data_IF_385632564722
#
_entry.id   IF_385632564722
#
_cell.length_a   1.000
_cell.length_b   1.000
_cell.length_c   1.000
_cell.angle_alpha   90.00
_cell.angle_beta   90.00
_cell.angle_gamma   90.00
#
_symmetry.space_group_name_H-M   'P 1'
#
loop_
_entity.id
_entity.type
_entity.pdbx_description
1 polymer ?
#
# COMPACT_ATOMS: atom_id res chain seq x y z
N UNK A 1 -11.68 -8.12 -24.69
CA UNK A 1 -10.21 -8.09 -24.24
C UNK A 1 -8.98 -8.79 -25.45
N UNK A 2 -8.39 -7.77 -25.40
CA UNK A 2 -7.26 -8.26 -26.73
C UNK A 2 -6.02 -9.03 -25.73
N UNK A 3 -5.49 -10.07 -26.16
CA UNK A 3 -4.57 -10.96 -25.70
C UNK A 3 -3.75 -10.06 -25.27
N UNK A 4 -2.96 -9.11 -25.55
CA UNK A 4 -2.07 -7.84 -25.02
C UNK A 4 -2.13 -7.65 -23.64
N UNK A 5 -3.68 -6.94 -23.28
CA UNK A 5 -4.15 -6.75 -22.24
C UNK A 5 -3.62 -8.10 -21.28
N UNK A 6 -3.74 -9.59 -20.99
CA UNK A 6 -4.11 -10.18 -20.27
C UNK A 6 -2.62 -10.58 -20.10
N UNK A 7 -1.73 -10.53 -20.90
CA UNK A 7 -0.19 -10.61 -21.44
C UNK A 7 0.27 -9.20 -19.78
N UNK A 8 -0.45 -7.60 -20.59
CA UNK A 8 0.23 -6.98 -18.86
C UNK A 8 -0.39 -6.89 -17.97
N UNK A 9 -1.34 -7.62 -17.29
CA UNK A 9 -2.07 -7.68 -16.01
C UNK A 9 -1.17 -8.88 -15.65
N UNK A 10 -0.48 -9.74 -16.23
CA UNK A 10 0.14 -10.97 -15.70
C UNK A 10 1.73 -10.42 -15.94
N UNK A 11 1.67 -10.04 -16.03
CA UNK A 11 3.61 -9.06 -15.75
C UNK A 11 3.47 -8.47 -14.49
N UNK A 12 2.31 -7.37 -14.95
CA UNK A 12 2.37 -6.60 -13.89
C UNK A 12 2.05 -7.68 -12.40
N UNK A 13 0.94 -8.34 -12.23
CA UNK A 13 1.06 -9.68 -11.04
C UNK A 13 2.02 -9.95 -10.84
N UNK A 14 3.01 -11.03 -11.84
CA UNK A 14 4.41 -11.17 -11.27
C UNK A 14 5.23 -10.04 -10.44
N UNK A 15 5.38 -9.17 -11.05
CA UNK A 15 6.33 -7.52 -10.56
C UNK A 15 5.73 -7.67 -8.82
N UNK A 16 4.47 -7.38 -8.96
CA UNK A 16 3.93 -7.34 -7.17
C UNK A 16 4.51 -8.43 -6.74
N UNK A 17 3.81 -9.81 -7.03
CA UNK A 17 4.54 -10.71 -6.30
C UNK A 17 5.89 -10.99 -5.28
N UNK A 18 6.77 -10.47 -6.44
CA UNK A 18 8.08 -9.97 -6.37
C UNK A 18 8.60 -8.80 -4.93
N UNK A 19 8.00 -8.44 -5.23
CA UNK A 19 8.04 -7.02 -4.21
C UNK A 19 7.38 -7.06 -3.05
N UNK A 20 7.08 -8.31 -2.83
CA UNK A 20 6.02 -8.39 -1.17
C UNK A 20 7.47 -8.78 -0.56
N UNK A 21 7.58 -8.37 1.04
CA UNK A 21 8.70 -8.76 1.77
C UNK A 21 7.95 -10.29 2.09
N UNK A 22 9.66 -10.99 2.24
CA UNK A 22 9.24 -12.52 2.40
C UNK A 22 8.12 -13.03 3.46
N UNK A 23 8.36 -12.50 4.79
CA UNK A 23 7.34 -12.56 5.85
C UNK A 23 6.04 -12.89 5.69
N UNK A 24 5.49 -12.30 4.48
CA UNK A 24 4.10 -12.61 4.26
C UNK A 24 3.83 -13.78 3.04
N UNK A 25 3.04 -14.67 4.06
CA UNK A 25 2.87 -16.01 2.96
C UNK A 25 1.53 -15.79 2.17
N UNK A 26 1.92 -15.58 1.30
CA UNK A 26 0.83 -15.92 0.40
C UNK A 26 0.53 -16.74 -0.42
N UNK A 27 -0.53 -17.33 -0.66
CA UNK A 27 -1.21 -18.73 -1.40
C UNK A 27 -0.87 -18.90 -2.86
N UNK A 28 0.22 -19.85 -3.16
CA UNK A 28 0.67 -20.07 -4.60
C UNK A 28 -0.36 -19.62 -5.88
N UNK A 29 -1.48 -19.42 -5.54
CA UNK A 29 -2.71 -19.79 -6.40
C UNK A 29 -3.43 -18.77 -6.59
N UNK A 30 -2.50 -17.29 -6.43
CA UNK A 30 -3.09 -15.96 -6.62
C UNK A 30 -3.06 -15.93 -8.53
N UNK A 31 -4.51 -15.43 -8.89
CA UNK A 31 -4.18 -15.37 -10.51
C UNK A 31 -4.61 -13.72 -11.21
N UNK A 32 -5.29 -13.11 -10.37
CA UNK A 32 -5.82 -11.56 -10.19
C UNK A 32 -5.08 -10.73 -9.33
N UNK A 33 -4.68 -9.47 -9.93
CA UNK A 33 -4.34 -8.25 -9.32
C UNK A 33 -5.52 -8.53 -7.75
N UNK A 34 -7.06 -8.76 -7.98
CA UNK A 34 -7.99 -8.46 -7.23
C UNK A 34 -7.59 -9.36 -6.02
N UNK A 35 -7.52 -10.91 -6.49
CA UNK A 35 -6.82 -11.97 -5.54
C UNK A 35 -5.86 -11.50 -4.46
N UNK A 36 -4.99 -11.01 -5.21
CA UNK A 36 -3.84 -10.86 -4.61
C UNK A 36 -4.42 -9.39 -3.54
N UNK A 37 -4.75 -8.32 -3.46
CA UNK A 37 -5.04 -7.54 -2.98
C UNK A 37 -5.73 -7.96 -1.68
N UNK A 38 -6.99 -8.69 -1.78
CA UNK A 38 -7.57 -9.39 -1.35
C UNK A 38 -7.01 -10.21 0.00
N UNK A 39 -5.75 -10.91 -0.50
CA UNK A 39 -5.49 -11.46 0.37
C UNK A 39 -4.18 -10.86 1.15
N UNK A 40 -3.99 -10.34 0.39
CA UNK A 40 -2.52 -9.09 0.98
C UNK A 40 -3.81 -7.95 2.45
N UNK A 41 -4.82 -8.21 2.08
CA UNK A 41 -5.89 -7.14 3.06
C UNK A 41 -6.01 -8.12 4.57
N UNK A 42 -5.82 -9.10 4.09
CA UNK A 42 -6.42 -10.44 4.90
C UNK A 42 -5.24 -10.81 5.87
N UNK A 43 -3.99 -10.41 5.27
CA UNK A 43 -2.50 -10.61 6.15
C UNK A 43 -2.73 -9.87 7.85
N UNK A 44 -2.19 -10.27 8.96
CA UNK A 44 -2.15 -9.63 9.85
C UNK A 44 -1.04 -8.40 10.07
N UNK A 45 0.16 -8.27 9.32
CA UNK A 45 1.00 -7.47 8.76
C UNK A 45 0.30 -6.29 8.22
N UNK A 46 -1.09 -6.24 7.75
CA UNK A 46 -1.65 -5.37 6.72
C UNK A 46 -2.32 -4.56 7.99
N UNK A 47 -3.02 -4.80 9.02
CA UNK A 47 -3.66 -4.40 9.51
C UNK A 47 -2.42 -3.56 10.82
N UNK A 48 -1.14 -4.25 11.11
CA UNK A 48 0.27 -3.52 12.11
C UNK A 48 0.38 -2.30 11.18
N UNK A 49 0.51 -2.52 9.64
CA UNK A 49 1.28 -1.80 8.82
C UNK A 49 0.40 -0.45 8.43
N UNK A 50 -1.13 -0.47 8.75
CA UNK A 50 -2.00 0.40 8.86
C UNK A 50 -2.01 1.48 9.97
N UNK A 51 -2.26 0.39 10.70
CA UNK A 51 -2.21 1.02 12.47
C UNK A 51 -1.33 2.04 12.54
N UNK A 52 0.18 1.64 11.96
CA UNK A 52 1.54 2.07 12.41
C UNK A 52 1.24 3.62 11.35
N UNK A 53 0.69 3.34 10.52
CA UNK A 53 0.67 4.47 9.79
C UNK A 53 -0.50 5.69 10.56
N UNK A 54 -1.65 5.36 11.28
CA UNK A 54 -2.33 5.94 11.38
C UNK A 54 -1.55 6.90 13.11
N UNK A 55 -0.97 5.84 13.35
CA UNK A 55 -0.19 6.24 14.80
C UNK A 55 0.88 7.30 14.10
N UNK A 56 1.50 7.44 13.08
CA UNK A 56 2.42 8.27 12.91
C UNK A 56 1.65 9.55 12.31
N UNK A 57 0.68 9.39 11.66
CA UNK A 57 0.03 10.46 11.08
C UNK A 57 -0.08 11.44 12.55
N UNK A 58 -1.11 10.71 13.15
CA UNK A 58 -2.02 11.07 14.56
C UNK A 58 -0.41 11.68 15.99
N UNK A 59 1.11 11.15 15.38
CA UNK A 59 2.09 11.73 15.94
C UNK A 59 2.63 12.77 15.21
N UNK A 60 2.37 12.94 14.00
CA UNK A 60 3.03 14.29 13.17
C UNK A 60 2.64 15.81 14.04
N UNK A 61 3.61 16.60 14.23
CA UNK A 61 3.57 17.83 14.49
C UNK A 61 4.91 18.78 13.85
N UNK A 62 4.45 19.65 13.45
CA UNK A 62 5.01 20.72 12.55
C UNK A 62 5.76 21.66 13.89
N UNK A 63 6.79 21.80 13.94
CA UNK A 63 7.94 22.58 14.91
C UNK A 63 8.28 23.50 14.38
N UNK A 64 7.63 25.08 13.75
CA UNK A 64 8.16 25.39 12.23
C UNK A 64 9.35 26.75 12.44
N UNK A 65 10.05 26.28 13.35
CA UNK A 65 11.73 26.98 13.77
C UNK A 65 12.56 25.77 13.39
N UNK A 66 12.78 24.97 13.71
CA UNK A 66 13.67 23.56 13.23
C UNK A 66 13.14 22.48 12.48
N UNK A 67 12.15 22.64 11.99
CA UNK A 67 11.24 22.10 10.49
C UNK A 67 11.14 22.34 9.17
N UNK A 68 12.14 21.96 8.02
CA UNK A 68 11.23 22.08 7.11
C UNK A 68 10.19 21.67 6.44
N UNK A 69 9.65 22.81 6.61
CA UNK A 69 8.35 22.93 5.82
C UNK A 69 7.69 22.13 4.59
N UNK A 70 8.61 22.35 3.62
CA UNK A 70 8.70 21.33 2.20
C UNK A 70 8.84 19.73 2.63
N UNK A 71 9.60 19.31 3.75
CA UNK A 71 9.75 17.81 3.71
C UNK A 71 8.54 17.31 4.79
N UNK A 72 8.54 18.60 5.89
CA UNK A 72 6.99 18.01 6.65
C UNK A 72 5.73 17.59 5.60
N UNK A 73 5.54 18.62 4.84
CA UNK A 73 4.34 18.67 3.92
C UNK A 73 4.50 17.26 3.28
N UNK A 74 5.54 17.31 2.40
CA UNK A 74 5.81 16.02 1.49
C UNK A 74 5.73 14.82 1.95
N UNK A 75 6.30 14.68 3.75
CA UNK A 75 5.83 13.32 4.24
C UNK A 75 4.53 13.27 4.67
N UNK A 76 3.72 14.27 5.19
CA UNK A 76 2.56 14.10 5.65
C UNK A 76 1.83 14.08 4.14
N UNK A 77 1.84 14.44 3.32
CA UNK A 77 0.77 14.37 1.90
C UNK A 77 1.07 12.74 1.29
N UNK A 78 2.39 12.11 1.93
CA UNK A 78 3.18 10.65 1.48
C UNK A 78 2.06 9.82 1.99
N UNK A 79 2.15 9.93 3.90
CA UNK A 79 0.99 9.31 4.51
C UNK A 79 -0.47 9.54 4.54
N UNK A 80 -0.71 10.48 4.36
CA UNK A 80 -2.08 10.51 4.01
C UNK A 80 -2.78 10.16 2.86
N UNK A 81 -1.78 10.17 1.30
CA UNK A 81 -2.15 9.51 0.00
C UNK A 81 -2.20 8.07 0.27
N UNK A 82 -1.31 7.61 1.28
CA UNK A 82 -1.12 5.91 1.15
C UNK A 82 -2.18 5.61 2.27
N UNK A 83 -2.91 6.65 3.06
CA UNK A 83 -4.10 6.17 3.50
C UNK A 83 -4.99 6.36 3.13
N UNK A 84 -5.69 7.09 1.80
CA UNK A 84 -6.77 7.30 1.69
C UNK A 84 -6.98 6.65 0.18
N UNK A 85 -6.04 5.92 -0.41
CA UNK A 85 -6.11 5.03 -1.47
C UNK A 85 -6.68 3.34 -0.90
N UNK A 86 -7.25 3.79 0.73
CA UNK A 86 -7.78 2.18 1.52
C UNK A 86 -9.59 2.81 1.52
N UNK A 87 -9.49 3.93 1.91
CA UNK A 87 -10.89 4.69 1.75
C UNK A 87 -11.72 4.11 0.63
N UNK A 88 -11.66 4.49 -0.81
CA UNK A 88 -11.93 4.63 -1.96
C UNK A 88 -12.39 3.07 -2.29
N UNK A 89 -12.42 1.91 -1.91
CA UNK A 89 -12.70 0.75 -2.46
C UNK A 89 -13.01 0.09 -1.35
N UNK A 90 -13.78 0.51 -0.36
CA UNK A 90 -14.72 0.34 0.34
C UNK A 90 -16.17 0.83 -0.16
N UNK A 91 -16.49 1.40 -1.15
CA UNK A 91 -18.07 1.51 -1.76
C UNK A 91 -18.24 0.83 -2.65
#
# INVERSE_FOLDING_TARGET
>A
MSEEWVKQERDILKLRKLNIDSPIYIPNEINTLNELSKALKTHSTFEIYKNCRMYRLDQMSFQGDNDDATKFLVNFRSLCFKSENYQFTRD
#
